data_IF_159944302792
#
_entry.id   IF_159944302792
#
_cell.length_a   1.000
_cell.length_b   1.000
_cell.length_c   1.000
_cell.angle_alpha   90.00
_cell.angle_beta   90.00
_cell.angle_gamma   90.00
#
_symmetry.space_group_name_H-M   'P 1'
#
loop_
_entity.id
_entity.type
_entity.pdbx_description
1 polymer ?
#
# COMPACT_ATOMS: atom_id res chain seq x y z
N UNK A 1 38.50 56.08 26.59
CA UNK A 1 37.68 56.74 26.49
C UNK A 1 36.50 55.67 25.49
N UNK A 2 36.05 54.35 26.60
CA UNK A 2 35.02 53.18 26.03
C UNK A 2 33.73 53.64 25.47
N UNK A 3 33.31 53.86 24.53
CA UNK A 3 31.82 53.51 23.86
C UNK A 3 31.62 52.56 23.62
N UNK A 4 30.67 51.87 24.95
CA UNK A 4 29.65 50.95 24.69
C UNK A 4 28.56 50.87 23.73
N UNK A 5 29.17 49.56 23.05
CA UNK A 5 27.09 49.64 22.05
C UNK A 5 26.72 49.26 22.89
N UNK A 6 25.29 49.72 23.16
CA UNK A 6 24.41 49.29 23.98
C UNK A 6 23.55 48.90 22.45
N UNK A 7 23.98 47.50 22.50
CA UNK A 7 22.91 47.22 21.57
C UNK A 7 21.09 46.93 21.94
N UNK A 8 20.29 47.81 21.51
CA UNK A 8 19.04 48.21 21.22
C UNK A 8 18.40 46.83 21.75
N UNK A 9 17.73 47.08 23.49
CA UNK A 9 17.37 45.88 23.70
C UNK A 9 15.96 45.97 23.32
N UNK A 10 15.43 47.11 22.57
CA UNK A 10 14.12 46.93 22.00
C UNK A 10 14.33 45.95 20.53
N UNK A 11 15.63 46.55 19.98
CA UNK A 11 15.80 45.68 18.46
C UNK A 11 15.64 44.04 18.71
N UNK A 12 16.48 43.74 19.86
CA UNK A 12 16.87 42.24 20.26
C UNK A 12 15.37 42.00 20.97
N UNK A 13 14.39 42.79 21.27
CA UNK A 13 12.94 41.90 21.33
C UNK A 13 12.33 41.84 20.13
N UNK A 14 12.04 42.87 19.23
CA UNK A 14 11.35 42.79 18.01
C UNK A 14 12.06 41.83 17.16
N UNK A 15 13.29 41.32 17.04
CA UNK A 15 13.55 40.00 16.63
C UNK A 15 13.31 39.72 16.99
N UNK A 16 13.22 38.45 18.33
CA UNK A 16 12.54 37.64 19.29
C UNK A 16 10.85 37.46 18.97
N UNK A 17 10.39 38.35 18.79
CA UNK A 17 8.86 38.12 18.49
C UNK A 17 9.19 37.87 17.46
N UNK A 18 9.44 38.11 15.97
CA UNK A 18 9.04 38.05 14.75
C UNK A 18 9.91 36.71 14.48
N UNK A 19 10.29 36.15 15.46
CA UNK A 19 11.16 34.33 14.94
C UNK A 19 10.04 34.11 15.95
N UNK A 20 9.02 34.02 16.78
CA UNK A 20 8.46 33.57 17.66
C UNK A 20 7.47 33.06 16.51
N UNK A 21 7.06 34.28 16.21
CA UNK A 21 5.75 34.16 15.07
C UNK A 21 6.29 33.34 13.72
N UNK A 22 7.14 33.73 13.18
CA UNK A 22 7.42 32.73 11.98
C UNK A 22 7.73 31.08 12.53
N UNK A 23 8.04 30.58 13.42
CA UNK A 23 8.37 29.31 14.17
C UNK A 23 6.50 28.75 14.44
N UNK A 24 5.94 29.68 15.32
CA UNK A 24 4.03 29.52 15.33
C UNK A 24 3.83 29.14 13.99
N UNK A 25 3.85 30.13 13.20
CA UNK A 25 3.05 30.32 11.78
C UNK A 25 3.87 29.18 10.77
N UNK A 26 5.28 28.48 11.03
CA UNK A 26 5.32 26.99 10.68
C UNK A 26 4.99 25.94 10.94
N UNK A 27 4.66 25.93 12.00
CA UNK A 27 4.22 24.92 13.21
C UNK A 27 2.64 24.81 13.18
N UNK A 28 1.57 26.02 12.87
CA UNK A 28 0.65 25.48 12.28
C UNK A 28 0.99 25.39 10.91
N UNK A 29 1.20 25.41 10.28
CA UNK A 29 1.30 24.84 8.46
C UNK A 29 1.74 23.58 8.61
N UNK A 30 2.32 23.09 9.12
CA UNK A 30 2.79 21.74 9.47
C UNK A 30 1.85 20.97 10.01
N UNK A 31 1.05 21.60 10.84
CA UNK A 31 -0.28 21.19 11.91
C UNK A 31 -1.44 20.81 10.87
N UNK A 32 -1.63 22.05 9.83
CA UNK A 32 -2.75 22.02 8.79
C UNK A 32 -2.23 21.68 7.57
N UNK A 33 -1.19 20.68 7.25
CA UNK A 33 -1.05 20.01 6.34
C UNK A 33 -0.84 18.70 6.77
N UNK A 34 -0.92 18.44 8.08
CA UNK A 34 -1.14 16.90 9.18
C UNK A 34 -2.65 16.80 8.86
N UNK A 35 -2.97 17.48 9.36
CA UNK A 35 -4.80 18.01 9.58
C UNK A 35 -5.71 17.57 8.10
N UNK A 36 -4.62 18.09 6.66
CA UNK A 36 -5.37 17.81 5.36
C UNK A 36 -4.96 16.86 4.58
N UNK A 37 -4.48 15.66 5.59
CA UNK A 37 -4.37 14.78 4.82
C UNK A 37 -6.24 14.31 5.13
N UNK A 38 -6.36 14.12 3.72
CA UNK A 38 -8.01 13.92 3.49
C UNK A 38 -7.47 12.39 3.55
N UNK A 39 -8.48 11.45 4.38
CA UNK A 39 -8.75 10.23 4.10
C UNK A 39 -9.51 10.26 2.15
N UNK A 40 -8.04 9.21 1.64
CA UNK A 40 -8.43 8.78 0.49
C UNK A 40 -10.10 9.03 0.78
N UNK A 41 -10.31 9.61 -1.16
CA UNK A 41 -11.82 9.75 -0.80
C UNK A 41 -12.56 8.26 -0.65
N UNK A 42 -13.38 7.45 -0.32
CA UNK A 42 -14.01 6.32 -0.26
C UNK A 42 -14.05 5.86 -1.70
N UNK A 43 -13.31 5.26 -2.22
CA UNK A 43 -13.69 5.30 -3.84
C UNK A 43 -14.37 4.18 -4.01
N UNK A 44 -15.03 4.14 -5.10
CA UNK A 44 -15.97 2.62 -5.43
C UNK A 44 -15.45 1.20 -5.98
N UNK A 45 -14.37 1.65 -4.12
CA UNK A 45 -13.76 0.35 -3.97
C UNK A 45 -14.87 -0.63 -3.61
N UNK A 46 -14.19 -1.98 -3.08
CA UNK A 46 -15.80 -3.02 -2.61
C UNK A 46 -15.65 -2.98 -1.00
N UNK A 47 -15.33 -1.68 -0.53
CA UNK A 47 -15.47 -1.83 1.03
C UNK A 47 -17.44 -2.75 1.65
N UNK A 48 -17.96 -2.58 0.74
CA UNK A 48 -19.55 -3.43 1.18
C UNK A 48 -19.54 -4.42 -0.28
N UNK A 49 -18.93 -4.22 -1.04
CA UNK A 49 -18.88 -4.65 -2.63
C UNK A 49 -18.67 -3.75 -3.81
N UNK A 50 -18.70 -4.39 -4.89
CA UNK A 50 -18.51 -3.52 -6.49
C UNK A 50 -19.92 -3.28 -6.56
N UNK A 51 -19.92 -1.65 -7.18
CA UNK A 51 -21.08 -1.79 -8.24
C UNK A 51 -21.14 -1.86 -9.45
N UNK A 52 -21.91 -2.47 -10.15
CA UNK A 52 -22.07 -3.32 -11.58
C UNK A 52 -21.98 -2.08 -12.62
N UNK A 53 -21.73 -2.68 -13.82
CA UNK A 53 -22.10 -1.81 -14.50
C UNK A 53 -21.85 -2.52 -16.28
N UNK A 54 -22.04 -2.44 -17.40
CA UNK A 54 -22.58 -3.34 -18.38
C UNK A 54 -21.02 -2.99 -19.22
N UNK A 55 -20.45 -4.10 -20.09
CA UNK A 55 -19.39 -4.22 -20.93
C UNK A 55 -19.82 -3.24 -21.16
N UNK A 56 -20.36 -2.47 -21.88
CA UNK A 56 -20.27 -1.37 -23.10
C UNK A 56 -20.35 -0.11 -22.27
N UNK A 57 -20.82 -0.57 -21.17
CA UNK A 57 -20.30 1.25 -20.52
C UNK A 57 -18.82 1.23 -20.02
N UNK A 58 -18.40 0.27 -20.25
CA UNK A 58 -16.77 -0.04 -19.85
C UNK A 58 -16.06 -0.14 -21.19
N UNK A 59 -16.50 0.17 -22.02
CA UNK A 59 -15.83 -0.01 -23.22
C UNK A 59 -15.39 -1.18 -23.16
N UNK A 60 -16.26 -2.63 -23.51
CA UNK A 60 -15.86 -3.91 -23.60
C UNK A 60 -16.80 -4.47 -24.38
N UNK A 61 -16.59 -4.91 -25.10
CA UNK A 61 -17.89 -5.59 -26.18
C UNK A 61 -17.79 -7.03 -25.87
N UNK A 62 -19.42 -7.04 -25.52
CA UNK A 62 -20.40 -8.15 -24.63
C UNK A 62 -19.91 -9.36 -25.88
N UNK A 63 -20.47 -9.31 -26.87
CA UNK A 63 -19.97 -10.47 -27.77
C UNK A 63 -18.80 -10.85 -27.58
N UNK A 64 -17.70 -10.24 -27.72
CA UNK A 64 -16.32 -11.13 -27.40
C UNK A 64 -16.30 -11.55 -26.07
N UNK A 65 -16.67 -10.37 -24.67
CA UNK A 65 -16.69 -11.29 -23.46
C UNK A 65 -17.56 -12.66 -23.18
N UNK A 66 -18.68 -12.63 -23.76
CA UNK A 66 -19.22 -13.57 -23.91
C UNK A 66 -18.46 -15.18 -24.52
N UNK A 67 -18.12 -14.72 -25.89
CA UNK A 67 -17.75 -15.45 -26.04
C UNK A 67 -16.63 -16.09 -25.59
N UNK A 68 -15.87 -15.24 -24.62
CA UNK A 68 -14.64 -15.69 -23.81
C UNK A 68 -15.15 -16.54 -22.75
N UNK A 69 -16.27 -16.65 -22.17
CA UNK A 69 -17.48 -17.55 -20.93
C UNK A 69 -17.24 -18.86 -21.68
N UNK A 70 -17.97 -18.58 -23.13
CA UNK A 70 -18.35 -20.20 -23.77
C UNK A 70 -17.24 -20.95 -23.93
N UNK A 71 -16.04 -20.02 -24.36
CA UNK A 71 -14.74 -20.75 -24.60
C UNK A 71 -13.94 -21.81 -23.43
N UNK A 72 -13.66 -20.51 -21.99
CA UNK A 72 -13.51 -21.43 -20.69
C UNK A 72 -14.49 -22.72 -20.52
N UNK A 73 -15.78 -22.84 -21.01
CA UNK A 73 -16.60 -23.85 -20.43
C UNK A 73 -16.76 -24.87 -21.44
N UNK A 74 -16.40 -24.52 -22.66
CA UNK A 74 -16.05 -25.76 -23.81
C UNK A 74 -14.40 -26.39 -24.13
N UNK A 75 -14.02 -25.59 -23.33
CA UNK A 75 -12.04 -25.85 -23.57
C UNK A 75 -11.78 -26.79 -22.80
N UNK A 76 -12.27 -26.94 -21.89
CA UNK A 76 -12.25 -28.24 -20.80
C UNK A 76 -11.27 -27.80 -19.86
N UNK A 77 -11.29 -26.41 -19.53
CA UNK A 77 -10.30 -25.42 -18.42
C UNK A 77 -10.97 -25.58 -17.34
N UNK A 78 -10.16 -25.70 -16.11
CA UNK A 78 -10.54 -25.98 -14.77
C UNK A 78 -10.94 -24.32 -14.35
N UNK A 79 -11.68 -23.78 -14.25
CA UNK A 79 -11.98 -22.33 -14.16
C UNK A 79 -13.20 -22.60 -13.01
N UNK A 80 -12.79 -22.36 -12.06
CA UNK A 80 -14.46 -22.16 -11.04
C UNK A 80 -15.05 -20.76 -11.36
N UNK A 81 -14.74 -19.90 -11.45
CA UNK A 81 -14.90 -18.52 -11.43
C UNK A 81 -13.88 -17.30 -12.25
N UNK A 82 -14.84 -16.21 -12.66
CA UNK A 82 -14.28 -15.13 -13.45
C UNK A 82 -14.78 -14.12 -13.34
N UNK A 83 -14.32 -13.27 -12.38
CA UNK A 83 -14.72 -11.55 -11.86
C UNK A 83 -13.66 -11.29 -12.71
N UNK A 84 -14.25 -10.16 -13.52
CA UNK A 84 -13.80 -8.68 -14.32
C UNK A 84 -14.30 -7.37 -13.70
N UNK A 85 -13.15 -6.47 -13.09
CA UNK A 85 -13.93 -5.13 -12.54
C UNK A 85 -12.48 -4.30 -13.70
N UNK A 86 -13.31 -3.35 -13.94
CA UNK A 86 -12.75 -2.17 -14.44
C UNK A 86 -13.40 -0.75 -14.35
N UNK A 87 -12.27 0.50 -14.26
CA UNK A 87 -13.04 1.91 -13.25
C UNK A 87 -14.02 1.81 -12.11
N UNK A 88 -13.39 0.68 -10.92
CA UNK A 88 -14.18 0.34 -9.98
C UNK A 88 -15.55 -0.02 -10.04
N UNK A 89 -15.95 -0.71 -11.44
CA UNK A 89 -17.05 -1.48 -11.82
C UNK A 89 -17.07 -2.77 -12.09
N UNK A 90 -17.96 -3.78 -11.46
CA UNK A 90 -18.21 -4.85 -11.87
C UNK A 90 -18.38 -4.97 -13.24
N UNK A 91 -17.95 -5.89 -14.24
CA UNK A 91 -18.58 -6.27 -15.61
C UNK A 91 -19.22 -7.40 -15.31
N UNK A 92 -18.29 -8.67 -15.25
CA UNK A 92 -18.69 -9.91 -14.93
C UNK A 92 -18.02 -10.51 -13.20
N UNK A 93 -19.01 -11.08 -13.37
CA UNK A 93 -18.66 -11.96 -11.53
C UNK A 93 -19.50 -13.54 -11.87
N UNK A 94 -18.96 -14.55 -12.31
CA UNK A 94 -19.33 -15.56 -13.51
C UNK A 94 -18.46 -16.64 -12.55
N UNK A 95 -19.74 -17.80 -12.40
CA UNK A 95 -19.17 -19.00 -11.35
C UNK A 95 -19.77 -20.19 -12.48
N UNK A 96 -19.17 -21.35 -12.63
CA UNK A 96 -19.07 -22.49 -13.61
C UNK A 96 -19.50 -23.56 -12.37
N UNK A 97 -20.58 -24.08 -13.26
CA UNK A 97 -21.13 -25.68 -12.41
C UNK A 97 -20.16 -26.19 -11.96
N UNK A 98 -19.88 -27.19 -10.63
CA UNK A 98 -20.61 -26.66 -9.38
C UNK A 98 -20.37 -25.59 -8.37
N UNK A 99 -19.44 -24.49 -8.77
CA UNK A 99 -19.10 -23.44 -7.93
C UNK A 99 -20.23 -22.03 -8.47
N UNK A 100 -20.50 -21.64 -7.03
CA UNK A 100 -21.21 -20.72 -7.15
C UNK A 100 -20.81 -19.25 -6.20
N UNK A 101 -19.59 -19.45 -5.96
CA UNK A 101 -18.93 -18.27 -5.35
C UNK A 101 -18.77 -18.45 -3.54
N UNK A 102 -19.32 -19.75 -2.81
CA UNK A 102 -19.43 -19.86 -1.44
C UNK A 102 -18.05 -20.66 -0.97
N UNK A 103 -17.75 -21.50 -1.91
CA UNK A 103 -16.47 -22.15 -1.85
C UNK A 103 -15.14 -21.49 -1.44
N UNK A 104 -14.54 -21.78 -0.32
CA UNK A 104 -13.36 -21.27 0.23
C UNK A 104 -12.31 -22.15 -0.82
N UNK A 105 -11.39 -21.29 -1.58
CA UNK A 105 -10.02 -22.07 -2.44
C UNK A 105 -8.65 -22.29 -1.48
N UNK A 106 -7.81 -22.97 -1.97
CA UNK A 106 -6.22 -22.39 -1.47
C UNK A 106 -5.99 -21.58 -2.40
N UNK A 107 -5.54 -20.29 -1.68
CA UNK A 107 -4.72 -19.45 -2.74
C UNK A 107 -3.61 -19.62 -3.44
N UNK A 108 -2.49 -20.66 -2.25
CA UNK A 108 -1.53 -20.40 -1.94
C UNK A 108 -0.18 -19.53 -2.35
N UNK A 109 0.05 -18.68 -3.47
CA UNK A 109 0.74 -18.03 -4.15
C UNK A 109 0.34 -16.29 -3.62
N UNK A 110 -1.07 -16.46 -3.94
CA UNK A 110 -1.92 -15.14 -3.54
C UNK A 110 -1.53 -14.23 -2.30
N UNK A 111 -1.37 -15.42 -1.60
CA UNK A 111 -0.86 -15.02 -0.16
C UNK A 111 -0.03 -13.80 0.27
N UNK A 112 0.94 -13.97 -0.68
CA UNK A 112 2.18 -12.97 -1.01
C UNK A 112 1.85 -11.85 -0.63
N UNK A 113 0.58 -11.81 -1.79
CA UNK A 113 0.32 -10.11 -2.25
C UNK A 113 -0.51 -9.61 -0.83
N UNK A 114 -0.74 -10.19 -0.01
CA UNK A 114 -2.10 -10.04 1.13
C UNK A 114 -0.66 -9.14 2.10
N UNK A 115 0.31 -10.91 1.99
CA UNK A 115 1.24 -10.52 3.45
C UNK A 115 1.97 -8.97 2.76
N UNK A 116 2.75 -8.55 1.46
CA UNK A 116 3.31 -7.51 1.28
C UNK A 116 2.67 -6.33 1.62
N UNK A 117 1.61 -6.41 1.37
CA UNK A 117 0.70 -5.22 1.44
C UNK A 117 0.58 -4.74 2.74
N UNK A 118 0.13 -5.81 3.90
CA UNK A 118 0.23 -5.29 4.98
C UNK A 118 1.95 -5.09 5.87
N UNK A 119 2.65 -5.60 5.37
CA UNK A 119 4.28 -5.16 5.20
C UNK A 119 4.14 -3.73 5.00
N UNK A 120 3.86 -3.55 3.70
CA UNK A 120 3.99 -2.08 3.05
C UNK A 120 2.71 -0.98 4.18
N UNK A 121 1.75 -1.12 4.94
CA UNK A 121 1.29 -0.59 5.72
C UNK A 121 2.43 -0.34 7.36
N UNK A 122 2.44 -1.45 7.37
CA UNK A 122 3.45 -1.67 8.85
C UNK A 122 4.19 -0.37 8.71
N UNK A 123 4.97 -0.52 7.22
CA UNK A 123 6.16 0.49 7.21
C UNK A 123 5.71 2.06 7.23
N UNK A 124 4.71 2.21 6.60
CA UNK A 124 3.91 3.32 6.53
C UNK A 124 3.56 3.76 7.87
N UNK A 125 3.09 2.85 8.96
CA UNK A 125 3.16 3.43 10.06
C UNK A 125 3.92 3.28 10.64
N UNK A 126 5.30 3.47 10.33
CA UNK A 126 6.79 3.31 11.24
C UNK A 126 6.81 1.92 12.64
N UNK A 127 6.18 1.24 11.95
CA UNK A 127 6.15 -0.23 12.78
C UNK A 127 7.56 -1.20 12.31
N UNK A 128 7.69 -1.24 11.11
CA UNK A 128 9.17 -1.29 10.35
C UNK A 128 9.62 -0.40 9.63
N UNK A 129 11.12 -0.39 9.55
CA UNK A 129 12.23 -0.12 8.23
C UNK A 129 11.92 -1.26 7.17
N UNK A 130 11.62 -1.03 5.37
CA UNK A 130 11.83 -1.62 4.68
C UNK A 130 13.61 -1.88 4.68
N UNK A 131 14.61 -1.34 4.96
CA UNK A 131 16.06 -1.62 4.72
C UNK A 131 16.54 -2.59 5.70
N UNK A 132 15.68 -2.40 7.17
CA UNK A 132 16.85 -2.78 8.21
C UNK A 132 16.76 -4.78 8.00
N UNK A 133 17.55 -5.07 8.92
CA UNK A 133 18.32 -6.49 8.34
C UNK A 133 16.68 -7.64 8.53
N UNK A 134 16.54 -8.27 7.88
CA UNK A 134 15.54 -9.39 8.43
C UNK A 134 15.78 -10.13 9.29
N UNK A 135 17.14 -10.45 9.78
CA UNK A 135 17.68 -10.86 10.94
C UNK A 135 16.97 -10.83 12.12
N UNK A 136 17.12 -9.43 12.39
CA UNK A 136 17.30 -8.28 13.80
C UNK A 136 15.61 -8.76 13.97
N UNK A 137 14.95 -8.97 13.26
CA UNK A 137 12.96 -9.49 14.05
C UNK A 137 13.21 -10.94 14.60
N UNK A 138 14.44 -11.96 14.33
CA UNK A 138 14.52 -12.96 15.45
C UNK A 138 15.66 -13.32 16.38
N UNK A 139 15.58 -12.47 17.37
CA UNK A 139 17.13 -12.47 18.04
C UNK A 139 16.81 -13.78 19.02
N UNK A 140 17.71 -14.25 19.35
CA UNK A 140 17.53 -15.74 19.86
C UNK A 140 17.81 -17.22 19.15
N UNK A 141 17.04 -16.57 17.75
CA UNK A 141 17.11 -17.76 16.62
C UNK A 141 18.50 -18.43 16.17
N UNK A 142 18.91 -19.92 16.04
CA UNK A 142 19.42 -20.13 15.26
C UNK A 142 19.42 -20.28 13.46
N UNK A 143 20.41 -19.64 13.13
CA UNK A 143 20.18 -19.24 11.33
C UNK A 143 21.18 -20.86 10.89
N UNK A 144 20.66 -21.48 10.00
CA UNK A 144 21.17 -22.43 9.40
C UNK A 144 21.93 -21.68 8.28
N UNK A 145 23.31 -21.80 8.25
CA UNK A 145 24.57 -21.40 6.95
C UNK A 145 24.47 -19.86 7.28
N UNK A 146 24.60 -19.22 8.37
CA UNK A 146 24.65 -18.17 8.62
C UNK A 146 26.22 -17.24 8.08
N UNK A 147 26.03 -16.49 7.10
CA UNK A 147 27.01 -15.70 6.69
C UNK A 147 26.44 -14.40 6.55
N UNK A 148 27.75 -14.12 5.90
CA UNK A 148 27.90 -12.31 6.09
C UNK A 148 26.35 -12.11 4.45
N UNK A 149 25.91 -12.62 3.79
CA UNK A 149 25.35 -12.12 2.60
C UNK A 149 24.06 -12.77 3.26
N UNK A 150 23.37 -13.77 4.08
CA UNK A 150 22.27 -13.78 4.81
C UNK A 150 21.92 -12.58 5.84
N UNK A 151 23.03 -12.32 6.23
CA UNK A 151 23.25 -10.78 7.15
C UNK A 151 22.77 -9.09 6.45
N UNK A 152 23.08 -9.11 5.27
CA UNK A 152 22.75 -8.26 4.32
C UNK A 152 21.19 -8.10 3.93
N UNK A 153 20.56 -9.06 4.26
CA UNK A 153 18.97 -9.49 3.44
C UNK A 153 18.02 -8.45 4.26
N UNK A 154 17.25 -7.68 3.57
CA UNK A 154 16.66 -6.77 4.46
C UNK A 154 15.23 -6.89 4.03
N UNK A 155 14.22 -6.83 4.81
CA UNK A 155 12.64 -6.60 4.79
C UNK A 155 12.62 -6.66 3.06
N UNK A 156 13.08 -5.72 2.13
CA UNK A 156 12.68 -5.19 0.51
C UNK A 156 13.05 -6.10 -0.11
N UNK A 157 14.70 -6.73 0.58
CA UNK A 157 14.67 -8.21 -0.59
C UNK A 157 14.24 -9.23 -0.31
N UNK A 158 13.16 -9.62 0.67
CA UNK A 158 12.61 -10.22 1.07
C UNK A 158 11.20 -10.46 0.13
N UNK A 159 10.60 -8.93 0.03
CA UNK A 159 9.05 -8.54 -0.59
C UNK A 159 9.36 -8.08 -1.90
N UNK A 160 10.60 -8.03 -2.57
CA UNK A 160 11.24 -7.93 -3.74
C UNK A 160 11.19 -9.21 -4.44
N UNK A 161 11.66 -10.32 -3.72
CA UNK A 161 11.80 -11.98 -3.88
C UNK A 161 13.61 -11.10 -4.63
N UNK A 162 14.41 -10.59 -4.12
CA UNK A 162 15.40 -10.52 -4.54
C UNK A 162 16.65 -10.75 -3.77
N UNK A 163 16.16 -11.33 -2.66
CA UNK A 163 17.00 -12.00 -1.15
C UNK A 163 17.93 -13.06 -1.76
N UNK A 164 17.59 -13.36 -3.07
CA UNK A 164 18.59 -14.77 -3.30
C UNK A 164 18.13 -16.50 -2.32
N UNK A 165 17.11 -16.28 -1.85
CA UNK A 165 16.59 -17.69 -1.11
C UNK A 165 15.96 -18.23 -2.19
N UNK A 166 16.18 -19.71 -2.26
CA UNK A 166 15.45 -20.69 -3.24
C UNK A 166 15.66 -22.37 -2.44
#
# INVERSE_FOLDING_TARGET
MQRGATLDKRLGLRIGIILAVVVALGLLLVYQVFLARKPLPAGDFPTQGWRSSTPEEQGIDSDKLAGALAAIQGDGVHIHSLMMVRNGKAIVDAYYYPYDGSRVHDVASVTKSVMTTLIGIAADQGKLDLDQPALSFFPGRTIANRDDLKERITVRHLVSMSSGLY
#
